data_IF_934508404112
#
_entry.id   IF_934508404112
#
_cell.length_a   1.000
_cell.length_b   1.000
_cell.length_c   1.000
_cell.angle_alpha   90.00
_cell.angle_beta   90.00
_cell.angle_gamma   90.00
#
_symmetry.space_group_name_H-M   'P 1'
#
loop_
_entity.id
_entity.type
_entity.pdbx_description
1 polymer ?
#
# COMPACT_ATOMS: atom_id res chain seq x y z
N UNK A 1 25.93 -10.29 3.43
CA UNK A 1 27.02 -9.61 4.45
C UNK A 1 26.54 -8.22 4.80
N UNK A 2 26.93 -7.28 4.49
CA UNK A 2 27.06 -6.16 5.20
C UNK A 2 25.46 -5.12 5.26
N UNK A 3 24.98 -5.11 4.17
CA UNK A 3 23.49 -5.17 3.59
C UNK A 3 22.39 -6.07 4.22
N UNK A 4 22.64 -7.51 4.46
CA UNK A 4 22.12 -8.65 5.21
C UNK A 4 21.75 -8.04 6.50
N UNK A 5 22.72 -7.68 7.21
CA UNK A 5 22.85 -7.08 8.74
C UNK A 5 22.06 -6.12 8.78
N UNK A 6 21.81 -4.90 8.02
CA UNK A 6 20.79 -4.07 7.82
C UNK A 6 19.27 -4.66 8.03
N UNK A 7 18.88 -5.59 6.10
CA UNK A 7 17.85 -6.27 6.48
C UNK A 7 17.35 -7.33 7.75
N UNK A 8 18.42 -7.70 8.52
CA UNK A 8 18.21 -8.81 9.68
C UNK A 8 17.87 -7.92 10.76
N UNK A 9 18.72 -6.79 11.34
CA UNK A 9 18.14 -5.74 12.26
C UNK A 9 16.74 -4.66 11.79
N UNK A 10 16.26 -4.53 10.76
CA UNK A 10 15.09 -3.74 10.38
C UNK A 10 14.12 -5.04 10.67
N UNK A 11 14.11 -6.22 10.40
CA UNK A 11 13.61 -7.77 10.71
C UNK A 11 12.96 -7.91 12.29
N UNK A 12 14.42 -7.46 12.93
CA UNK A 12 14.20 -7.71 13.97
C UNK A 12 13.87 -6.52 15.04
N UNK A 13 13.83 -5.15 14.53
CA UNK A 13 13.11 -4.47 14.91
C UNK A 13 14.27 -3.42 16.17
N UNK A 14 15.44 -4.27 15.54
CA UNK A 14 16.98 -3.19 16.24
C UNK A 14 17.38 -2.13 15.82
N UNK A 15 16.19 -0.70 16.27
CA UNK A 15 16.83 0.53 16.15
C UNK A 15 18.02 1.28 16.24
N UNK A 16 19.19 0.37 17.16
CA UNK A 16 20.13 1.11 17.49
C UNK A 16 21.28 0.53 16.47
N UNK A 17 20.95 -0.75 15.87
CA UNK A 17 21.71 -1.24 14.89
C UNK A 17 21.44 -1.13 13.62
N UNK A 18 20.22 -0.47 13.37
CA UNK A 18 19.88 -0.08 12.00
C UNK A 18 20.59 1.52 12.20
N UNK A 19 20.30 2.70 12.83
CA UNK A 19 21.19 3.50 13.22
C UNK A 19 22.36 4.22 13.19
N UNK A 20 22.85 2.93 13.85
CA UNK A 20 24.44 2.36 13.83
C UNK A 20 25.21 2.47 12.21
N UNK A 21 24.44 1.44 11.73
CA UNK A 21 24.49 0.42 10.25
C UNK A 21 24.97 1.75 9.56
N UNK A 22 23.31 2.07 9.16
CA UNK A 22 22.95 3.80 8.17
C UNK A 22 23.90 4.83 8.50
N UNK A 23 24.23 5.57 9.57
CA UNK A 23 25.34 6.47 10.41
C UNK A 23 26.93 6.08 9.72
N UNK A 24 26.93 4.58 9.99
CA UNK A 24 28.73 4.63 9.46
C UNK A 24 28.75 4.08 8.01
N UNK A 25 27.14 3.76 7.40
CA UNK A 25 27.43 4.12 6.07
C UNK A 25 26.10 4.02 5.64
N UNK A 26 25.90 5.33 4.79
CA UNK A 26 24.53 5.85 4.55
C UNK A 26 23.97 5.22 3.22
N UNK A 27 25.11 4.91 2.70
CA UNK A 27 24.55 3.93 1.15
C UNK A 27 23.95 2.65 1.28
N UNK A 28 24.10 2.26 2.72
CA UNK A 28 23.28 0.96 3.12
C UNK A 28 21.39 1.39 2.68
N UNK A 29 20.97 2.43 2.82
CA UNK A 29 19.86 2.76 2.86
C UNK A 29 19.13 2.83 1.47
N UNK A 30 19.95 2.54 0.70
CA UNK A 30 20.00 2.84 -0.59
C UNK A 30 20.16 1.25 -1.43
N UNK A 31 20.31 0.65 -0.74
CA UNK A 31 20.74 -1.28 -1.00
C UNK A 31 19.46 -1.51 -1.38
N UNK A 32 19.18 -2.90 -1.74
CA UNK A 32 18.24 -3.67 -1.84
C UNK A 32 18.17 -5.27 -1.79
N UNK A 33 17.49 -5.54 -0.98
CA UNK A 33 17.23 -7.41 -0.61
C UNK A 33 17.23 -8.24 -1.45
N UNK A 34 17.19 -9.30 -1.20
CA UNK A 34 16.97 -10.43 -2.86
C UNK A 34 15.78 -10.59 -3.00
N UNK A 35 14.46 -9.95 -2.43
CA UNK A 35 13.86 -9.61 -3.25
C UNK A 35 13.13 -8.37 -4.16
N UNK A 36 14.53 -7.55 -3.99
CA UNK A 36 14.45 -6.42 -4.68
C UNK A 36 13.61 -4.79 -3.69
N UNK A 37 13.40 -5.71 -2.58
CA UNK A 37 13.00 -4.21 -1.72
C UNK A 37 13.73 -3.35 -1.63
N UNK A 38 13.74 -2.38 -0.92
CA UNK A 38 14.65 -1.38 -0.01
C UNK A 38 14.45 -1.03 1.34
N UNK A 39 15.42 -1.11 1.96
CA UNK A 39 15.02 -1.04 3.46
C UNK A 39 14.38 -0.40 4.02
N UNK A 40 13.53 1.23 3.44
CA UNK A 40 12.40 1.65 3.52
C UNK A 40 11.04 1.10 3.41
N UNK A 41 11.20 0.08 2.36
CA UNK A 41 9.75 -0.94 2.01
C UNK A 41 9.74 -1.76 3.39
N UNK A 42 11.22 -2.32 3.25
CA UNK A 42 11.38 -3.98 4.11
C UNK A 42 10.72 -3.23 5.81
N UNK A 43 10.88 -1.64 6.13
CA UNK A 43 10.92 -1.11 7.46
C UNK A 43 8.98 -1.07 7.31
N UNK A 44 8.67 -0.96 6.43
CA UNK A 44 7.36 -0.38 6.48
C UNK A 44 6.37 -2.20 6.71
N UNK A 45 6.87 -2.91 5.50
CA UNK A 45 6.49 -4.19 5.61
C UNK A 45 6.25 -4.69 7.19
N UNK A 46 7.62 -4.99 7.88
CA UNK A 46 7.51 -5.10 8.81
C UNK A 46 6.84 -4.03 10.35
N UNK A 47 6.27 -3.11 10.21
CA UNK A 47 5.55 -2.16 10.98
C UNK A 47 6.26 -1.66 11.39
N UNK A 48 7.28 -1.20 11.11
CA UNK A 48 8.83 -0.55 12.03
C UNK A 48 8.59 0.79 11.88
N UNK A 49 7.28 1.68 12.07
CA UNK A 49 7.80 3.28 11.87
C UNK A 49 8.61 3.90 12.24
N UNK A 50 9.26 3.78 12.76
CA UNK A 50 10.29 4.13 14.07
C UNK A 50 12.26 4.38 13.19
N UNK A 51 11.85 2.93 12.56
CA UNK A 51 13.27 2.45 11.95
C UNK A 51 12.68 3.24 10.29
N UNK A 52 12.01 3.55 9.69
CA UNK A 52 11.51 4.37 8.57
C UNK A 52 11.96 5.49 8.76
N UNK A 53 11.81 6.59 9.53
CA UNK A 53 12.41 7.66 9.80
C UNK A 53 13.74 7.86 9.96
N UNK A 54 14.45 6.68 10.34
CA UNK A 54 15.57 6.65 10.25
C UNK A 54 16.40 6.44 9.43
N UNK A 55 15.75 5.44 8.60
CA UNK A 55 16.64 5.47 6.99
C UNK A 55 16.61 6.46 5.66
N UNK A 56 15.09 7.40 6.47
CA UNK A 56 14.96 8.49 5.35
C UNK A 56 15.92 9.83 5.93
N UNK A 57 16.45 9.74 7.15
CA UNK A 57 17.56 10.65 7.70
C UNK A 57 18.57 10.65 7.27
N UNK A 58 18.84 9.44 6.24
CA UNK A 58 20.16 9.04 6.05
C UNK A 58 20.14 9.61 4.38
N UNK A 59 18.57 10.34 3.82
CA UNK A 59 18.28 10.67 2.88
C UNK A 59 18.98 9.74 1.28
N UNK A 60 18.36 8.53 1.59
CA UNK A 60 18.19 7.80 0.33
C UNK A 60 17.95 7.87 -0.84
N UNK A 61 18.49 7.46 -1.83
CA UNK A 61 17.59 7.55 -3.05
C UNK A 61 16.46 6.98 -3.08
N UNK A 62 15.25 7.67 -3.37
CA UNK A 62 14.00 7.08 -3.32
C UNK A 62 13.30 6.27 -4.42
N UNK A 63 13.05 5.34 -5.16
CA UNK A 63 12.34 5.18 -6.28
C UNK A 63 10.97 5.78 -5.76
N UNK A 64 9.81 5.47 -7.47
CA UNK A 64 8.77 5.74 -7.23
C UNK A 64 7.78 5.16 -6.03
N UNK A 65 7.72 3.65 -5.84
CA UNK A 65 7.38 3.15 -5.08
C UNK A 65 7.85 3.45 -3.73
N UNK A 66 8.95 3.49 -3.12
CA UNK A 66 9.14 4.31 -2.13
C UNK A 66 9.04 5.47 -1.67
N UNK A 67 8.83 6.78 -2.68
CA UNK A 67 8.44 7.91 -2.81
C UNK A 67 6.74 7.57 -2.47
N UNK A 68 5.98 6.66 -3.22
CA UNK A 68 4.94 6.44 -2.93
C UNK A 68 4.42 6.07 -1.60
N UNK A 69 4.98 5.21 -1.15
CA UNK A 69 4.61 4.71 0.23
C UNK A 69 5.40 5.23 1.42
N UNK A 70 6.18 6.09 1.16
CA UNK A 70 5.91 7.12 2.38
C UNK A 70 5.67 8.62 2.58
N UNK A 71 4.63 8.46 1.07
CA UNK A 71 3.89 9.96 1.03
C UNK A 71 5.22 10.99 0.66
N UNK A 72 6.08 11.17 0.16
CA UNK A 72 7.30 11.75 -0.57
C UNK A 72 6.22 12.42 -1.64
N UNK A 73 5.30 13.34 -1.43
CA UNK A 73 4.54 13.84 -2.75
C UNK A 73 5.75 14.38 -3.47
N UNK A 74 6.68 15.45 -3.43
CA UNK A 74 7.44 15.60 -4.20
C UNK A 74 8.12 15.44 -4.72
N UNK A 75 8.71 14.49 -4.15
CA UNK A 75 9.88 13.59 -4.80
C UNK A 75 9.37 12.68 -6.08
N UNK A 76 7.86 12.02 -5.51
CA UNK A 76 7.40 11.23 -6.71
C UNK A 76 6.93 12.22 -7.86
N UNK A 77 6.90 13.31 -7.49
CA UNK A 77 6.12 14.34 -8.44
C UNK A 77 7.58 14.82 -9.65
N UNK A 78 8.67 14.61 -8.99
CA UNK A 78 9.78 15.25 -9.79
C UNK A 78 10.05 13.95 -10.82
N UNK A 79 10.26 12.53 -9.98
CA UNK A 79 10.32 11.24 -10.84
C UNK A 79 9.01 11.02 -11.81
N UNK A 80 7.96 11.64 -11.54
CA UNK A 80 6.84 11.26 -12.59
C UNK A 80 7.20 12.24 -13.41
N UNK A 81 7.25 13.64 -13.37
CA UNK A 81 7.72 14.39 -14.36
C UNK A 81 8.91 14.06 -15.03
N UNK A 82 10.33 13.74 -14.90
CA UNK A 82 11.23 13.12 -15.67
C UNK A 82 10.43 11.51 -16.29
N UNK A 83 10.09 10.97 -15.91
CA UNK A 83 9.43 9.61 -16.41
C UNK A 83 8.18 9.03 -16.04
N UNK A 84 6.98 9.91 -17.20
CA UNK A 84 5.57 9.40 -16.49
C UNK A 84 5.31 8.02 -16.58
N UNK A 85 5.80 7.01 -17.52
CA UNK A 85 5.44 5.89 -17.23
C UNK A 85 5.60 4.92 -15.93
N UNK A 86 5.95 5.63 -15.11
CA UNK A 86 6.10 5.13 -13.76
C UNK A 86 5.32 5.17 -13.18
N UNK A 87 4.04 5.96 -13.03
CA UNK A 87 2.89 5.46 -12.68
C UNK A 87 2.54 4.27 -12.97
N UNK A 88 2.91 3.71 -14.02
CA UNK A 88 2.43 2.20 -14.58
C UNK A 88 3.11 1.26 -14.20
N UNK A 89 4.41 1.22 -13.56
CA UNK A 89 5.41 0.50 -13.57
C UNK A 89 5.27 -0.77 -12.42
N UNK A 90 5.78 -1.89 -12.49
CA UNK A 90 5.71 -2.68 -11.24
C UNK A 90 6.86 -2.72 -10.77
N UNK A 91 6.71 -2.76 -8.81
CA UNK A 91 7.84 -2.99 -8.19
C UNK A 91 8.48 -4.91 -8.37
N UNK A 92 9.76 -5.25 -7.76
CA UNK A 92 9.67 -6.20 -8.24
C UNK A 92 8.80 -7.17 -7.60
N UNK A 93 8.16 -7.08 -6.45
CA UNK A 93 7.02 -8.37 -5.27
C UNK A 93 5.85 -7.89 -6.57
N UNK A 94 5.66 -7.34 -7.22
CA UNK A 94 4.63 -7.26 -8.15
C UNK A 94 3.73 -6.12 -8.52
N UNK A 95 3.82 -5.35 -7.13
CA UNK A 95 3.08 -4.21 -7.01
C UNK A 95 3.09 -2.88 -7.55
N UNK A 96 2.35 -2.40 -7.74
CA UNK A 96 2.63 -0.71 -8.60
C UNK A 96 2.45 0.38 -7.55
N UNK A 97 3.02 2.21 -7.89
CA UNK A 97 3.00 2.85 -6.63
C UNK A 97 1.76 3.14 -6.29
N UNK A 98 0.92 3.42 -6.89
CA UNK A 98 -0.35 3.34 -5.89
C UNK A 98 -1.24 2.09 -5.32
N UNK A 99 -0.70 0.76 -5.18
CA UNK A 99 -1.08 -0.17 -4.16
C UNK A 99 -0.47 0.19 -3.59
N UNK A 100 0.78 0.58 -3.31
CA UNK A 100 2.30 0.79 -1.93
C UNK A 100 0.98 2.40 -1.19
N UNK A 101 1.09 3.40 -2.34
CA UNK A 101 0.15 4.52 -1.50
C UNK A 101 -1.21 3.93 -1.10
N UNK A 102 -2.30 3.08 -1.45
CA UNK A 102 -3.34 2.86 -0.84
C UNK A 102 -2.42 2.09 0.55
N UNK A 103 -2.14 1.46 0.60
CA UNK A 103 -1.90 0.27 1.38
C UNK A 103 -1.49 1.33 2.70
N UNK A 104 -0.49 1.80 2.61
CA UNK A 104 0.29 2.60 3.15
C UNK A 104 -0.81 4.07 3.87
N UNK A 105 -1.67 4.61 3.50
CA UNK A 105 -2.65 5.37 3.93
C UNK A 105 -2.35 6.24 3.36
N UNK A 106 -1.11 6.99 2.12
CA UNK A 106 -0.68 8.04 1.80
C UNK A 106 -1.10 8.40 0.48
N UNK A 107 -2.43 9.63 1.40
CA UNK A 107 -3.49 9.94 0.22
C UNK A 107 -2.80 11.00 -0.55
N UNK A 108 -1.62 11.77 -0.33
CA UNK A 108 -1.26 12.81 -1.44
C UNK A 108 -0.28 12.28 -2.42
N UNK A 109 0.18 11.18 -2.30
CA UNK A 109 0.67 10.58 -3.10
C UNK A 109 0.07 9.40 -4.18
N UNK A 110 -1.35 8.92 -3.25
CA UNK A 110 -2.20 8.59 -4.48
C UNK A 110 -3.22 9.47 -5.34
N UNK A 111 -3.39 10.17 -4.59
CA UNK A 111 -3.73 11.58 -5.39
C UNK A 111 -3.32 11.84 -6.49
N UNK A 112 -1.82 12.42 -6.25
CA UNK A 112 -0.57 12.52 -7.65
C UNK A 112 -0.53 11.58 -8.45
N UNK A 113 -0.77 9.68 -7.96
CA UNK A 113 -0.30 8.93 -8.91
C UNK A 113 -1.48 9.11 -9.74
N UNK A 114 -2.72 9.31 -9.12
CA UNK A 114 -4.27 9.32 -10.18
C UNK A 114 -4.07 10.20 -11.15
N UNK A 115 -3.64 11.46 -10.63
CA UNK A 115 -3.61 13.03 -11.31
C UNK A 115 -2.58 12.42 -12.47
N UNK A 116 -1.80 12.19 -12.76
CA UNK A 116 -0.56 11.28 -13.50
C UNK A 116 -0.60 10.35 -13.93
N UNK A 117 -2.01 9.86 -14.11
CA UNK A 117 -2.73 8.71 -15.36
C UNK A 117 -2.66 7.61 -14.54
N UNK A 118 -1.94 7.10 -13.23
CA UNK A 118 -2.03 5.42 -13.00
C UNK A 118 -3.34 5.27 -12.86
N UNK A 119 -3.74 3.77 -13.20
CA UNK A 119 -4.64 2.89 -13.74
C UNK A 119 -5.27 2.43 -12.02
N UNK A 120 -6.02 2.67 -12.05
CA UNK A 120 -7.05 2.58 -10.33
C UNK A 120 -7.25 0.70 -10.84
N UNK A 121 -7.47 0.71 -11.74
CA UNK A 121 -8.16 -0.62 -11.67
C UNK A 121 -6.72 -2.11 -12.07
N UNK A 122 -5.72 -1.62 -12.07
CA UNK A 122 -4.22 -2.88 -12.13
C UNK A 122 -4.43 -4.15 -10.95
N UNK A 123 -4.52 -4.95 -11.53
CA UNK A 123 -4.24 -6.39 -10.40
C UNK A 123 -3.03 -6.36 -9.47
N UNK A 124 -2.73 -6.18 -8.92
CA UNK A 124 -1.09 -6.66 -8.51
C UNK A 124 -0.36 -8.10 -9.34
N UNK A 125 0.69 -8.10 -9.58
CA UNK A 125 1.08 -9.36 -10.18
C UNK A 125 1.99 -9.82 -9.07
N UNK A 126 2.20 -9.63 -7.97
CA UNK A 126 2.31 -11.03 -7.04
C UNK A 126 2.46 -12.22 -6.77
N UNK A 127 2.85 -12.87 -6.47
CA UNK A 127 3.22 -14.56 -6.64
C UNK A 127 1.76 -14.97 -5.59
N UNK A 128 0.97 -14.47 -4.91
CA UNK A 128 0.24 -14.71 -3.62
C UNK A 128 -1.31 -13.57 -3.47
N UNK A 129 -0.92 -12.76 -4.15
CA UNK A 129 -1.76 -11.59 -3.74
C UNK A 129 -2.05 -10.89 -4.89
N UNK A 130 -3.06 -10.76 -5.20
CA UNK A 130 -3.83 -10.49 -6.50
C UNK A 130 -5.20 -9.49 -6.37
N UNK A 131 -4.64 -8.01 -5.36
CA UNK A 131 -5.05 -7.24 -5.17
C UNK A 131 -5.32 -5.72 -6.40
N UNK A 132 -6.53 -5.21 -5.99
CA UNK A 132 -6.37 -3.78 -6.96
C UNK A 132 -5.93 -2.80 -5.40
N UNK A 133 -5.61 -1.55 -5.76
CA UNK A 133 -5.22 -0.51 -5.27
C UNK A 133 -6.58 -0.08 -4.46
N UNK A 134 -7.81 -0.22 -5.01
CA UNK A 134 -8.99 -0.25 -3.65
C UNK A 134 -9.15 -1.45 -2.48
N UNK A 135 -8.34 -2.39 -3.19
CA UNK A 135 -8.43 -3.58 -2.16
C UNK A 135 -7.47 -3.39 -1.11
N UNK A 136 -6.21 -2.69 -1.63
CA UNK A 136 -5.06 -2.54 -0.74
C UNK A 136 -5.30 -0.94 0.53
N UNK A 137 -6.25 -0.18 -0.19
CA UNK A 137 -7.34 0.99 0.52
C UNK A 137 -8.13 0.33 1.67
N UNK A 138 -8.65 -0.42 1.67
CA UNK A 138 -9.76 -1.18 2.13
C UNK A 138 -9.15 -1.79 3.60
N UNK A 139 -8.41 -2.58 2.91
CA UNK A 139 -7.51 -3.51 3.85
C UNK A 139 -6.46 -2.12 5.06
N UNK A 140 -5.87 -1.36 4.16
CA UNK A 140 -5.27 -0.50 5.20
C UNK A 140 -6.56 0.25 6.04
N UNK A 141 -7.49 -0.16 6.28
CA UNK A 141 -8.57 1.23 6.54
C UNK A 141 -8.70 2.81 6.35
N UNK A 142 -8.28 2.84 4.82
CA UNK A 142 -7.67 4.22 4.50
C UNK A 142 -9.19 4.92 3.43
N UNK A 143 -9.70 5.42 4.20
CA UNK A 143 -11.57 5.90 3.90
C UNK A 143 -10.95 7.16 3.16
N UNK A 144 -10.50 7.89 3.25
CA UNK A 144 -9.81 8.92 2.60
C UNK A 144 -9.51 8.52 0.67
N UNK A 145 -8.75 6.97 0.60
CA UNK A 145 -8.37 7.14 -0.64
C UNK A 145 -9.72 5.80 -1.05
N UNK A 146 -9.75 5.54 -0.15
CA UNK A 146 -11.20 4.48 -1.14
C UNK A 146 -11.90 5.60 -2.14
N UNK A 147 -12.43 6.51 -1.23
CA UNK A 147 -13.45 7.64 -1.81
C UNK A 147 -12.73 8.03 -2.88
N UNK A 148 -11.09 8.41 -3.02
CA UNK A 148 -10.12 9.06 -4.27
C UNK A 148 -10.44 8.06 -5.69
N UNK A 149 -10.09 6.31 -5.47
CA UNK A 149 -10.87 5.49 -5.90
C UNK A 149 -11.87 5.19 -6.81
N UNK A 150 -12.60 5.53 -5.85
CA UNK A 150 -14.08 5.87 -6.02
C UNK A 150 -14.39 6.74 -7.46
N UNK A 151 -14.06 7.56 -6.79
CA UNK A 151 -14.46 8.86 -7.75
C UNK A 151 -13.36 8.85 -9.30
N UNK A 152 -12.24 7.95 -9.18
CA UNK A 152 -11.45 7.97 -10.75
C UNK A 152 -12.00 6.36 -10.94
N UNK A 153 -12.95 5.80 -11.10
CA UNK A 153 -13.74 4.59 -11.56
C UNK A 153 -13.03 3.27 -11.08
N UNK A 154 -12.73 3.26 -9.95
CA UNK A 154 -12.13 1.88 -9.10
C UNK A 154 -13.58 0.71 -9.29
N UNK A 155 -13.38 -0.14 -9.81
CA UNK A 155 -14.27 -0.98 -9.37
C UNK A 155 -14.75 -1.70 -7.91
N UNK A 156 -16.12 -1.67 -7.24
CA UNK A 156 -16.58 -1.76 -6.14
C UNK A 156 -15.98 -3.01 -5.34
N UNK A 157 -16.73 -4.25 -7.32
CA UNK A 157 -16.62 -5.09 -6.63
C UNK A 157 -15.89 -5.70 -7.29
N UNK A 158 -14.77 -5.46 -7.59
CA UNK A 158 -13.08 -6.13 -8.01
C UNK A 158 -13.20 -7.35 -7.01
N UNK A 159 -12.95 -8.35 -7.25
CA UNK A 159 -12.38 -9.87 -6.38
C UNK A 159 -10.94 -10.33 -6.63
N UNK A 160 -10.62 -10.32 -5.42
CA UNK A 160 -9.21 -11.11 -4.90
C UNK A 160 -9.28 -12.25 -4.61
N UNK A 161 -8.09 -13.49 -4.67
CA UNK A 161 -8.19 -14.39 -4.47
C UNK A 161 -8.86 -14.54 -2.76
N UNK A 162 -9.15 -15.68 -2.64
CA UNK A 162 -10.28 -16.37 -1.96
C UNK A 162 -12.44 -15.50 -1.84
N UNK A 163 -12.07 -14.94 -3.40
CA UNK A 163 -13.75 -14.56 -3.57
C UNK A 163 -13.92 -12.82 -2.69
N UNK A 164 -12.93 -12.24 -1.71
CA UNK A 164 -12.88 -11.09 -1.42
C UNK A 164 -13.07 -10.22 -2.02
N UNK A 165 -14.31 -9.13 -1.55
CA UNK A 165 -13.79 -7.96 -2.60
C UNK A 165 -13.54 -6.85 -1.77
N UNK A 166 -13.70 -5.41 -1.82
CA UNK A 166 -13.16 -4.03 -0.85
C UNK A 166 -14.05 -3.99 -0.31
N UNK A 167 -15.67 -4.56 -0.15
CA UNK A 167 -16.51 -4.33 0.60
C UNK A 167 -16.24 -5.17 1.84
N UNK A 168 -15.79 -6.86 1.78
CA UNK A 168 -15.56 -7.51 2.93
C UNK A 168 -14.49 -6.87 3.95
N UNK A 169 -12.89 -6.89 2.53
CA UNK A 169 -11.99 -5.77 3.33
C UNK A 169 -12.57 -4.70 4.76
N UNK A 170 -13.34 -3.47 4.11
CA UNK A 170 -13.96 -2.49 4.95
C UNK A 170 -14.49 -3.15 5.98
N UNK A 171 -16.01 -4.09 5.87
CA UNK A 171 -16.71 -4.72 6.75
C UNK A 171 -15.94 -5.25 7.61
N UNK A 172 -14.35 -6.20 7.63
CA UNK A 172 -14.01 -6.53 8.36
C UNK A 172 -12.75 -6.19 9.45
N UNK A 173 -12.50 -4.94 8.84
CA UNK A 173 -11.96 -3.60 9.50
C UNK A 173 -12.87 -2.75 10.59
N UNK A 174 -13.96 -2.98 10.44
CA UNK A 174 -14.63 -2.11 11.43
C UNK A 174 -15.33 -0.97 10.81
N UNK A 175 -14.44 -0.65 8.95
CA UNK A 175 -14.46 1.00 9.00
C UNK A 175 -15.69 1.68 8.21
N UNK A 176 -16.26 2.24 9.23
CA UNK A 176 -17.75 2.53 8.39
C UNK A 176 -17.77 3.52 7.48
N UNK A 177 -16.88 4.47 7.24
CA UNK A 177 -17.02 5.48 6.15
C UNK A 177 -16.18 4.73 4.67
N UNK A 178 -15.63 3.59 4.65
CA UNK A 178 -15.42 3.01 3.90
C UNK A 178 -16.05 2.12 3.31
N UNK A 179 -16.93 1.62 4.36
CA UNK A 179 -18.41 0.88 4.06
C UNK A 179 -19.40 1.46 3.65
N UNK A 180 -19.44 2.64 3.94
CA UNK A 180 -20.57 4.05 3.00
C UNK A 180 -20.44 3.92 2.01
N UNK A 181 -18.66 4.56 1.52
CA UNK A 181 -18.20 4.78 0.51
C UNK A 181 -18.73 4.20 -0.67
N UNK A 182 -17.79 2.54 -0.44
CA UNK A 182 -18.23 1.82 -1.60
C UNK A 182 -19.48 0.79 -1.80
N UNK A 183 -20.73 1.16 -0.75
CA UNK A 183 -22.34 0.75 -1.10
C UNK A 183 -22.72 2.30 -1.68
N UNK A 184 -21.97 3.40 -1.81
CA UNK A 184 -22.59 4.38 -2.31
C UNK A 184 -21.98 4.61 -3.85
N UNK A 185 -20.78 4.07 -4.28
CA UNK A 185 -20.50 3.74 -5.33
C UNK A 185 -20.63 2.47 -5.92
N UNK A 186 -21.71 1.39 -5.54
CA UNK A 186 -22.51 0.61 -5.83
C UNK A 186 -21.68 -1.08 -5.93
N UNK A 187 -21.08 -1.02 -4.50
CA UNK A 187 -20.81 -2.81 -4.20
C UNK A 187 -22.12 -3.21 -3.91
N UNK A 188 -21.66 -4.79 -4.14
CA UNK A 188 -22.64 -5.65 -3.96
C UNK A 188 -22.65 -5.99 -2.80
N UNK A 189 -23.54 -6.00 -1.67
CA UNK A 189 -23.38 -6.65 0.05
C UNK A 189 -23.88 -7.92 0.04
N UNK A 190 -24.19 -8.21 -1.48
CA UNK A 190 -24.23 -9.98 -1.14
C UNK A 190 -23.57 -10.97 -1.53
N UNK A 191 -22.41 -10.49 -2.17
CA UNK A 191 -21.57 -11.04 -3.06
C UNK A 191 -20.97 -11.84 -1.32
N UNK A 192 -20.72 -13.38 -1.90
CA UNK A 192 -19.91 -14.29 -0.82
C UNK A 192 -18.68 -14.16 -1.29
N UNK A 193 -17.42 -14.45 -0.30
CA UNK A 193 -15.88 -14.97 -0.87
C UNK A 193 -16.24 -16.19 -0.91
N UNK A 194 -15.03 -17.08 -1.25
CA UNK A 194 -15.01 -18.42 -1.68
C UNK A 194 -15.47 -19.47 -0.31
N UNK A 195 -15.58 -18.88 1.19
CA UNK A 195 -15.87 -19.33 2.18
C UNK A 195 -17.42 -19.67 2.71
N UNK A 196 -18.23 -18.91 1.66
CA UNK A 196 -19.47 -18.59 1.40
C UNK A 196 -20.14 -17.25 2.58
N UNK A 197 -19.05 -16.66 2.55
CA UNK A 197 -19.57 -15.61 3.67
C UNK A 197 -19.77 -14.00 2.98
N UNK A 198 -20.68 -13.47 3.53
CA UNK A 198 -21.00 -11.88 2.97
C UNK A 198 -20.04 -11.13 3.75
N UNK A 199 -20.14 -9.65 3.08
CA UNK A 199 -19.24 -8.81 4.12
C UNK A 199 -20.19 -8.53 5.21
N UNK A 200 -21.52 -8.56 5.59
CA UNK A 200 -22.36 -8.60 6.64
C UNK A 200 -21.89 -9.62 7.92
N UNK A 201 -21.19 -10.64 7.43
CA UNK A 201 -21.07 -11.80 8.35
C UNK A 201 -19.40 -12.02 8.66
N UNK A 202 -18.80 -10.46 8.51
CA UNK A 202 -17.41 -10.03 8.70
C UNK A 202 -17.42 -9.20 9.43
N UNK A 203 -18.68 -8.39 9.16
CA UNK A 203 -18.83 -7.09 10.06
C UNK A 203 -18.56 -6.55 11.53
N UNK A 204 -17.95 -5.73 12.21
CA UNK A 204 -18.01 -5.16 13.55
C UNK A 204 -19.45 -4.62 13.79
N UNK A 205 -18.99 -4.37 14.76
CA UNK A 205 -20.32 -3.80 15.59
C UNK A 205 -20.96 -2.62 15.23
N UNK A 206 -20.04 -1.35 14.26
CA UNK A 206 -20.22 -0.05 13.62
C UNK A 206 -20.36 -0.28 12.28
N UNK A 207 -20.43 -1.48 11.42
CA UNK A 207 -20.45 -1.72 9.61
C UNK A 207 -21.57 -2.59 9.53
N UNK A 208 -21.79 -3.52 10.75
CA UNK A 208 -22.96 -4.55 10.21
C UNK A 208 -24.48 -3.82 9.95
N UNK A 209 -25.14 -3.07 11.14
CA UNK A 209 -26.16 -2.24 10.68
C UNK A 209 -26.20 -1.55 8.98
N UNK A 210 -25.21 -1.70 8.31
CA UNK A 210 -24.94 -0.42 7.08
C UNK A 210 -25.29 -1.62 5.87
N UNK A 211 -24.95 -3.19 6.13
CA UNK A 211 -24.89 -4.51 5.40
C UNK A 211 -26.06 -5.24 5.69
#
# INVERSE_FOLDING_TARGET
MVAEKLFDAIAEGDEAQVRELVSARPDLAAERNEAGLSPVLHALYNGQAGLVETLLDANPPLDVFDAAAVGRSRGLEELLGAEPELAQSWSPDGFTALHYAAFFGQEGTARLLVESGAEVNLVARNANIHVTPLHSAASGGHAAIVKLLLEHGADPNASQDGGFTPLHSAAQNDDRESVEALLEAGADPSLANDQGKTPAQLAGDHTRELL
#
